data_IF_654016528369
#
_entry.id   IF_654016528369
#
_cell.length_a   1.000
_cell.length_b   1.000
_cell.length_c   1.000
_cell.angle_alpha   90.00
_cell.angle_beta   90.00
_cell.angle_gamma   90.00
#
_symmetry.space_group_name_H-M   'P 1'
#
loop_
_entity.id
_entity.type
_entity.pdbx_description
1 polymer ?
#
# COMPACT_ATOMS: atom_id res chain seq x y z
N UNK A 1 -5.47 -51.89 -0.19
CA UNK A 1 -6.02 -50.91 -0.80
C UNK A 1 -5.09 -50.01 -0.99
N UNK A 2 -4.72 -49.62 -2.00
CA UNK A 2 -5.09 -48.63 -3.20
C UNK A 2 -4.52 -47.39 -2.87
N UNK A 3 -4.13 -46.10 -4.11
CA UNK A 3 -3.39 -46.69 -5.86
C UNK A 3 -2.56 -45.36 -5.99
N UNK A 4 -1.43 -45.91 -6.33
CA UNK A 4 -0.55 -44.87 -6.54
C UNK A 4 -0.80 -43.95 -7.95
N UNK A 5 -1.17 -42.99 -7.96
CA UNK A 5 -1.58 -41.96 -9.39
C UNK A 5 -0.30 -40.93 -9.73
N UNK A 6 0.21 -41.38 -10.79
CA UNK A 6 1.55 -40.96 -11.04
C UNK A 6 1.39 -40.82 -12.63
N UNK A 7 2.09 -39.99 -13.12
CA UNK A 7 2.40 -40.04 -14.89
C UNK A 7 1.35 -39.89 -15.73
N UNK A 8 0.70 -38.76 -15.95
CA UNK A 8 -0.73 -38.62 -17.32
C UNK A 8 0.08 -37.45 -18.37
N UNK A 9 1.39 -36.75 -18.30
CA UNK A 9 1.15 -36.11 -19.52
C UNK A 9 2.64 -36.10 -20.12
N UNK A 10 3.72 -36.92 -20.04
CA UNK A 10 4.76 -37.25 -20.57
C UNK A 10 4.89 -37.41 -22.25
N UNK A 11 3.56 -38.09 -22.67
CA UNK A 11 3.34 -38.64 -24.08
C UNK A 11 3.48 -37.25 -25.12
N UNK A 12 3.47 -36.13 -24.59
CA UNK A 12 2.95 -34.69 -25.55
C UNK A 12 4.31 -34.30 -25.46
N UNK A 13 5.01 -34.11 -24.66
CA UNK A 13 7.03 -34.25 -25.02
C UNK A 13 7.61 -35.02 -25.93
N UNK A 14 7.55 -36.18 -25.78
CA UNK A 14 7.94 -36.80 -26.57
C UNK A 14 7.45 -36.91 -28.29
N UNK A 15 6.24 -36.67 -28.44
CA UNK A 15 5.39 -35.91 -29.97
C UNK A 15 5.83 -34.97 -30.33
N UNK A 16 6.38 -34.20 -29.43
CA UNK A 16 6.41 -32.74 -29.85
C UNK A 16 7.87 -32.78 -30.26
N UNK A 17 9.01 -33.57 -29.97
CA UNK A 17 10.25 -34.06 -29.98
C UNK A 17 10.33 -34.56 -31.32
N UNK A 18 9.62 -35.60 -31.56
CA UNK A 18 9.19 -36.42 -32.87
C UNK A 18 8.81 -35.69 -34.05
N UNK A 19 7.69 -34.70 -33.97
CA UNK A 19 7.20 -33.52 -34.98
C UNK A 19 8.07 -32.58 -34.80
N UNK A 20 9.01 -32.29 -34.29
CA UNK A 20 9.91 -31.09 -34.08
C UNK A 20 11.39 -31.58 -35.28
N UNK A 21 11.57 -32.85 -34.39
CA UNK A 21 12.64 -33.65 -35.71
C UNK A 21 12.00 -34.03 -37.14
N UNK A 22 11.31 -34.62 -37.42
CA UNK A 22 10.62 -34.86 -38.85
C UNK A 22 10.44 -33.53 -39.18
N UNK A 23 10.03 -32.18 -38.76
CA UNK A 23 9.91 -30.90 -39.30
C UNK A 23 11.42 -30.83 -39.65
N UNK A 24 12.60 -30.99 -38.98
CA UNK A 24 14.12 -29.98 -38.81
C UNK A 24 14.72 -31.08 -40.46
N UNK A 25 14.45 -32.59 -40.49
CA UNK A 25 14.70 -33.22 -41.46
C UNK A 25 14.08 -33.28 -42.89
N UNK A 26 12.76 -33.20 -42.68
CA UNK A 26 11.78 -33.27 -44.20
C UNK A 26 12.30 -31.34 -44.84
N UNK A 27 12.97 -30.37 -43.78
CA UNK A 27 13.05 -29.26 -44.43
C UNK A 27 14.57 -28.92 -45.33
N UNK A 28 14.88 -29.96 -44.79
CA UNK A 28 16.73 -29.50 -44.86
C UNK A 28 16.79 -30.24 -46.24
N UNK A 29 16.19 -31.31 -46.74
CA UNK A 29 16.03 -31.78 -47.86
C UNK A 29 15.65 -31.64 -49.28
N UNK A 30 15.15 -30.25 -49.45
CA UNK A 30 14.38 -30.26 -50.34
C UNK A 30 14.47 -29.07 -51.66
N UNK A 31 15.48 -27.80 -51.05
CA UNK A 31 15.95 -26.55 -51.85
C UNK A 31 17.28 -26.21 -51.41
N UNK A 32 18.01 -26.44 -53.13
CA UNK A 32 19.19 -25.38 -52.87
C UNK A 32 19.49 -24.23 -52.26
N UNK A 33 19.71 -23.94 -51.21
CA UNK A 33 19.45 -22.20 -50.62
C UNK A 33 20.53 -22.29 -49.46
N UNK A 34 21.23 -21.04 -49.67
CA UNK A 34 22.18 -21.02 -48.98
C UNK A 34 21.75 -21.24 -47.38
N UNK A 35 23.13 -21.55 -46.78
CA UNK A 35 23.02 -22.51 -45.47
C UNK A 35 22.61 -21.06 -44.30
N UNK A 36 22.86 -19.80 -44.91
CA UNK A 36 23.30 -18.43 -43.92
C UNK A 36 21.61 -18.26 -43.95
N UNK A 37 20.74 -18.30 -44.56
CA UNK A 37 19.32 -17.92 -44.76
C UNK A 37 18.20 -19.06 -43.58
N UNK A 38 18.37 -20.30 -43.69
CA UNK A 38 17.81 -21.15 -43.17
C UNK A 38 18.18 -21.40 -41.73
N UNK A 39 19.95 -20.40 -41.62
CA UNK A 39 20.22 -20.14 -40.05
C UNK A 39 19.06 -18.98 -39.28
N UNK A 40 19.04 -17.80 -40.06
CA UNK A 40 18.37 -16.62 -40.03
C UNK A 40 16.79 -17.40 -39.53
N UNK A 41 16.02 -17.73 -40.29
CA UNK A 41 14.69 -18.47 -39.92
C UNK A 41 14.83 -19.26 -39.06
N UNK A 42 15.05 -19.60 -38.64
CA UNK A 42 15.46 -20.96 -37.46
C UNK A 42 15.86 -19.80 -36.68
N UNK A 43 16.51 -19.09 -36.11
CA UNK A 43 16.88 -17.94 -35.13
C UNK A 43 15.56 -17.14 -34.58
N UNK A 44 14.64 -16.94 -36.07
CA UNK A 44 13.64 -15.98 -36.17
C UNK A 44 12.60 -16.99 -35.59
N UNK A 45 12.18 -17.85 -36.04
CA UNK A 45 11.37 -19.45 -35.55
C UNK A 45 11.16 -19.47 -34.11
N UNK A 46 13.32 -19.99 -33.74
CA UNK A 46 13.29 -19.83 -32.37
C UNK A 46 12.67 -18.22 -31.19
N UNK A 47 13.09 -17.36 -31.69
CA UNK A 47 13.12 -16.01 -31.29
C UNK A 47 11.08 -15.86 -30.90
N UNK A 48 10.44 -16.13 -32.05
CA UNK A 48 9.60 -15.90 -32.07
C UNK A 48 8.21 -17.46 -30.93
N UNK A 49 9.03 -18.22 -30.81
CA UNK A 49 8.49 -19.29 -30.16
C UNK A 49 8.69 -18.78 -28.64
N UNK A 50 10.32 -18.60 -28.25
CA UNK A 50 10.46 -18.20 -27.15
C UNK A 50 9.64 -17.28 -26.41
N UNK A 51 9.43 -16.19 -27.74
CA UNK A 51 8.33 -15.04 -27.14
C UNK A 51 6.79 -15.85 -26.87
N UNK A 52 6.31 -16.68 -27.83
CA UNK A 52 4.87 -17.20 -27.02
C UNK A 52 4.94 -18.32 -26.33
N UNK A 53 6.52 -18.78 -26.00
CA UNK A 53 6.42 -20.01 -24.88
C UNK A 53 6.86 -19.12 -23.74
N UNK A 54 7.40 -18.16 -23.33
CA UNK A 54 7.77 -17.65 -22.64
C UNK A 54 7.07 -17.65 -20.94
N UNK A 55 7.00 -17.71 -20.31
CA UNK A 55 6.32 -17.49 -18.93
C UNK A 55 6.19 -15.97 -18.61
N UNK A 56 5.51 -15.11 -18.57
CA UNK A 56 5.32 -13.90 -17.69
C UNK A 56 6.11 -13.58 -16.61
N UNK A 57 6.76 -14.36 -16.10
CA UNK A 57 7.88 -14.90 -15.00
C UNK A 57 9.07 -13.89 -14.73
N UNK A 58 9.30 -13.90 -16.10
CA UNK A 58 10.84 -13.02 -16.37
C UNK A 58 10.47 -11.93 -16.15
N UNK A 59 9.51 -11.19 -16.01
CA UNK A 59 9.63 -9.57 -15.71
C UNK A 59 8.68 -9.63 -14.09
N UNK A 60 8.89 -10.87 -13.66
CA UNK A 60 8.95 -10.70 -12.04
C UNK A 60 9.66 -10.50 -10.89
N UNK A 61 10.93 -9.56 -11.55
CA UNK A 61 12.25 -9.22 -11.04
C UNK A 61 12.16 -7.94 -10.56
N UNK A 62 11.18 -7.16 -11.18
CA UNK A 62 11.11 -5.53 -11.25
C UNK A 62 9.51 -5.13 -10.69
N UNK A 63 9.25 -6.06 -9.75
CA UNK A 63 7.78 -5.85 -9.32
C UNK A 63 7.28 -4.30 -8.31
N UNK A 64 7.93 -3.58 -9.18
CA UNK A 64 7.17 -1.81 -8.28
C UNK A 64 5.58 -2.08 -8.16
N UNK A 65 4.90 -3.04 -8.91
CA UNK A 65 3.97 -3.29 -9.14
C UNK A 65 2.85 -4.08 -8.18
N UNK A 66 3.77 -5.05 -7.60
CA UNK A 66 2.94 -6.21 -6.49
C UNK A 66 3.44 -5.38 -5.12
N UNK A 67 4.65 -4.64 -5.09
CA UNK A 67 4.80 -3.71 -3.85
C UNK A 67 4.07 -2.65 -3.87
N UNK A 68 3.67 -1.97 -4.86
CA UNK A 68 2.23 -1.11 -4.93
C UNK A 68 1.32 -1.50 -4.35
N UNK A 69 0.86 -2.55 -4.79
CA UNK A 69 -0.25 -3.54 -4.97
C UNK A 69 -0.25 -3.83 -3.17
N UNK A 70 0.74 -4.57 -2.62
CA UNK A 70 0.56 -4.81 -1.26
C UNK A 70 0.85 -3.81 -0.07
N UNK A 71 1.23 -2.66 -0.99
CA UNK A 71 1.00 -1.66 0.07
C UNK A 71 -0.27 -1.02 -0.11
N UNK A 72 -1.29 -0.81 -1.01
CA UNK A 72 -2.50 -0.41 -1.30
C UNK A 72 -2.98 -1.49 -0.47
N UNK A 73 -3.34 -2.52 -0.33
CA UNK A 73 -3.78 -3.88 0.08
C UNK A 73 -3.57 -3.33 1.85
N UNK A 74 -2.05 -3.21 2.26
CA UNK A 74 -2.02 -2.70 3.64
C UNK A 74 -2.65 -1.39 4.19
N UNK A 75 -2.66 -0.76 2.95
CA UNK A 75 -3.24 0.84 3.31
C UNK A 75 -4.35 0.81 3.87
N UNK A 76 -5.18 -0.16 2.87
CA UNK A 76 -6.31 -0.07 2.88
C UNK A 76 -7.13 -0.95 4.41
N UNK A 77 -6.38 -2.45 4.98
CA UNK A 77 -6.45 -2.95 5.73
C UNK A 77 -6.68 -2.17 7.04
N UNK A 78 -5.22 -1.11 7.18
CA UNK A 78 -5.28 -0.19 8.20
C UNK A 78 -6.01 0.53 8.35
N UNK A 79 -6.68 1.34 7.28
CA UNK A 79 -8.04 2.01 7.00
C UNK A 79 -9.07 1.45 7.75
N UNK A 80 -9.58 0.60 6.99
CA UNK A 80 -10.57 -0.36 7.52
C UNK A 80 -10.50 -0.80 9.11
N UNK A 81 -9.40 -1.16 9.50
CA UNK A 81 -9.17 -1.14 11.26
C UNK A 81 -9.34 0.05 12.02
N UNK A 82 -9.12 1.27 11.24
CA UNK A 82 -8.86 2.15 11.91
C UNK A 82 -10.21 3.31 12.48
N UNK A 83 -10.89 2.99 11.17
CA UNK A 83 -12.04 4.09 10.60
C UNK A 83 -12.98 3.91 12.25
N UNK A 84 -13.62 2.49 12.33
CA UNK A 84 -14.71 2.52 13.27
C UNK A 84 -14.35 3.27 15.12
N UNK A 85 -13.16 3.33 14.92
CA UNK A 85 -12.33 4.30 16.12
C UNK A 85 -12.18 5.82 16.12
N UNK A 86 -11.86 6.43 14.91
CA UNK A 86 -12.45 7.40 14.04
C UNK A 86 -14.20 7.92 14.32
N UNK A 87 -14.51 6.44 13.87
CA UNK A 87 -16.13 7.13 13.96
C UNK A 87 -16.55 7.27 15.38
N UNK A 88 -16.16 6.38 16.26
CA UNK A 88 -16.25 7.18 17.68
C UNK A 88 -15.87 8.35 18.19
N UNK A 89 -14.72 8.33 17.83
CA UNK A 89 -13.99 9.63 18.36
C UNK A 89 -15.46 10.45 18.16
N UNK A 90 -15.75 10.84 16.56
CA UNK A 90 -16.36 11.86 16.11
C UNK A 90 -17.89 11.88 16.81
N UNK A 91 -18.37 10.71 17.35
CA UNK A 91 -19.36 10.56 18.08
C UNK A 91 -19.56 10.95 19.43
N UNK A 92 -18.35 10.23 19.71
CA UNK A 92 -18.14 11.49 21.39
C UNK A 92 -18.46 13.08 21.63
N UNK A 93 -17.58 13.29 20.25
CA UNK A 93 -17.30 14.99 20.16
C UNK A 93 -18.94 15.62 20.14
N UNK A 94 -19.58 14.70 19.74
CA UNK A 94 -21.03 14.88 19.23
C UNK A 94 -22.19 15.24 20.78
N UNK A 95 -21.97 13.84 21.42
CA UNK A 95 -22.24 13.76 23.17
C UNK A 95 -22.13 14.34 23.71
N UNK A 96 -21.23 14.98 24.24
CA UNK A 96 -20.61 15.75 24.88
C UNK A 96 -21.48 17.13 25.58
N UNK A 97 -21.42 17.63 26.35
CA UNK A 97 -22.51 18.66 26.42
C UNK A 97 -21.93 19.92 26.53
N UNK A 98 -20.35 19.79 27.14
CA UNK A 98 -19.84 20.82 27.00
C UNK A 98 -18.89 21.21 25.69
N UNK A 99 -19.41 22.71 25.49
CA UNK A 99 -18.66 23.21 24.46
C UNK A 99 -17.50 23.23 23.99
N UNK A 100 -16.60 23.38 25.35
CA UNK A 100 -15.25 23.59 25.12
C UNK A 100 -14.22 22.08 24.85
N UNK A 101 -14.93 21.07 25.42
CA UNK A 101 -14.49 19.73 25.61
C UNK A 101 -14.65 19.58 24.22
N UNK A 102 -16.32 19.80 24.37
CA UNK A 102 -16.75 19.29 22.34
C UNK A 102 -15.83 19.81 21.39
N UNK A 103 -15.05 20.69 21.52
CA UNK A 103 -14.39 21.24 20.52
C UNK A 103 -13.11 20.64 20.47
N UNK A 104 -12.60 20.03 21.64
CA UNK A 104 -10.99 19.58 21.47
C UNK A 104 -10.86 18.17 20.90
N UNK A 105 -12.41 17.35 21.39
CA UNK A 105 -12.22 15.90 21.33
C UNK A 105 -13.20 15.80 19.49
N UNK A 106 -13.49 17.16 19.07
CA UNK A 106 -13.87 17.15 17.55
C UNK A 106 -12.48 17.26 16.87
N UNK A 107 -11.81 18.42 17.46
CA UNK A 107 -10.31 18.77 17.09
C UNK A 107 -8.96 17.11 17.07
N UNK A 108 -9.52 16.47 17.55
CA UNK A 108 -8.87 15.24 17.94
C UNK A 108 -9.22 14.15 16.59
N UNK A 109 -10.90 14.26 16.15
CA UNK A 109 -11.52 13.73 15.72
C UNK A 109 -11.11 13.86 13.81
N UNK A 110 -11.07 15.76 13.84
CA UNK A 110 -10.27 15.98 12.75
C UNK A 110 -8.97 15.73 12.03
N UNK A 111 -7.92 15.90 13.11
CA UNK A 111 -6.78 15.29 12.96
C UNK A 111 -6.61 13.50 12.45
N UNK A 112 -7.49 12.87 13.19
CA UNK A 112 -7.68 11.39 12.53
C UNK A 112 -7.92 11.38 11.30
N UNK A 113 -9.38 12.18 10.78
CA UNK A 113 -9.62 11.96 9.54
C UNK A 113 -8.78 12.70 8.41
N UNK A 114 -7.53 13.60 8.95
CA UNK A 114 -6.96 14.24 8.01
C UNK A 114 -5.96 12.87 7.71
N UNK A 115 -5.73 12.16 8.66
CA UNK A 115 -4.45 11.10 8.94
C UNK A 115 -4.79 10.48 7.73
N UNK A 116 -6.23 9.63 8.39
CA UNK A 116 -7.01 8.48 7.28
C UNK A 116 -6.83 9.00 5.93
N UNK A 117 -7.48 10.59 5.16
CA UNK A 117 -7.62 10.76 4.01
C UNK A 117 -6.10 10.86 3.33
N UNK A 118 -5.30 11.25 4.39
CA UNK A 118 -3.89 11.31 3.99
C UNK A 118 -3.07 9.85 3.11
N UNK A 119 -3.53 8.39 4.17
CA UNK A 119 -3.30 7.35 3.94
C UNK A 119 -4.19 6.61 2.37
N UNK A 120 -5.10 7.50 2.49
CA UNK A 120 -5.93 7.01 0.91
C UNK A 120 -5.39 7.65 0.06
N UNK A 121 -4.63 8.71 0.14
CA UNK A 121 -4.52 9.59 -1.07
C UNK A 121 -2.35 9.29 -1.68
N UNK A 122 -1.98 8.48 -0.13
CA UNK A 122 -0.37 8.27 -0.14
C UNK A 122 -0.63 6.93 1.00
N UNK A 123 -0.72 5.90 -0.08
CA UNK A 123 -0.83 4.42 1.01
C UNK A 123 0.62 4.03 1.32
N UNK A 124 1.76 4.76 0.79
CA UNK A 124 3.07 4.68 1.01
C UNK A 124 2.96 5.14 2.53
N UNK A 125 2.29 6.01 3.11
CA UNK A 125 2.09 6.52 4.60
C UNK A 125 1.65 5.57 5.37
N UNK A 126 1.06 4.65 5.13
CA UNK A 126 0.25 3.69 5.76
C UNK A 126 1.36 3.20 7.02
N UNK A 127 2.39 2.64 6.52
CA UNK A 127 3.21 2.00 7.65
C UNK A 127 3.64 3.10 8.47
N UNK A 128 3.99 4.70 8.18
CA UNK A 128 4.47 5.49 9.38
C UNK A 128 3.26 5.71 10.35
N UNK A 129 2.36 5.65 10.04
CA UNK A 129 1.29 6.22 10.62
C UNK A 129 -0.02 4.89 11.80
N UNK A 130 0.97 3.70 11.09
CA UNK A 130 -0.02 2.31 11.74
C UNK A 130 -0.25 2.40 13.14
N UNK A 131 0.75 3.31 13.89
CA UNK A 131 0.66 3.21 15.46
C UNK A 131 -0.17 3.81 15.61
N UNK A 132 -0.43 5.16 15.67
CA UNK A 132 -1.34 6.44 15.44
C UNK A 132 -2.54 5.98 15.49
N UNK A 133 -3.19 5.02 14.20
CA UNK A 133 -4.57 4.83 13.82
C UNK A 133 -4.64 3.53 14.66
N UNK A 134 -4.10 2.67 15.01
CA UNK A 134 -3.85 1.42 15.75
C UNK A 134 -4.06 1.64 16.98
N UNK A 135 -3.88 2.76 17.55
CA UNK A 135 -3.70 2.59 19.35
C UNK A 135 -4.06 3.94 19.67
N UNK A 136 -3.37 5.10 19.41
CA UNK A 136 -3.57 6.40 19.54
C UNK A 136 -5.51 6.66 19.58
N UNK A 137 -5.61 6.75 17.91
CA UNK A 137 -7.00 6.56 17.85
C UNK A 137 -7.59 6.13 18.54
N UNK A 138 -7.82 4.73 19.13
CA UNK A 138 -8.66 4.10 19.46
C UNK A 138 -8.74 4.50 21.05
N UNK A 139 -7.67 4.58 21.43
CA UNK A 139 -7.28 5.42 23.47
C UNK A 139 -7.85 6.47 23.49
N UNK A 140 -7.91 7.31 22.07
CA UNK A 140 -8.70 8.62 22.49
C UNK A 140 -10.01 8.62 22.31
N UNK A 141 -11.11 7.81 21.81
CA UNK A 141 -12.15 7.21 21.46
C UNK A 141 -12.63 7.13 23.07
N UNK A 142 -11.78 6.32 23.42
CA UNK A 142 -12.07 5.48 24.94
C UNK A 142 -12.26 6.72 25.91
N UNK A 143 -11.10 7.29 26.14
CA UNK A 143 -10.91 8.61 26.69
C UNK A 143 -12.18 9.49 26.90
N UNK A 144 -12.36 9.93 25.44
CA UNK A 144 -13.08 10.74 25.13
C UNK A 144 -14.89 10.17 25.49
N UNK A 145 -15.50 9.27 25.47
CA UNK A 145 -16.35 8.49 25.61
C UNK A 145 -16.79 8.22 26.83
N UNK A 146 -15.29 8.03 28.09
CA UNK A 146 -15.61 8.01 28.88
C UNK A 146 -15.63 9.19 29.80
N UNK A 147 -15.36 10.37 29.38
CA UNK A 147 -15.92 11.72 29.47
C UNK A 147 -16.92 12.00 29.10
N UNK A 148 -17.84 11.80 27.97
CA UNK A 148 -19.09 11.98 27.42
C UNK A 148 -19.94 11.19 28.58
N UNK A 149 -20.08 9.95 28.96
CA UNK A 149 -20.31 9.52 30.43
C UNK A 149 -20.43 9.80 31.41
N UNK A 150 -19.24 10.13 31.83
CA UNK A 150 -19.29 11.00 32.93
C UNK A 150 -19.97 12.55 33.03
N UNK A 151 -19.89 13.01 31.81
CA UNK A 151 -20.92 14.23 31.79
C UNK A 151 -22.20 14.62 31.90
N UNK A 152 -22.60 13.08 31.43
CA UNK A 152 -23.81 12.50 31.34
C UNK A 152 -24.48 12.11 32.10
N UNK A 153 -23.82 11.96 33.57
CA UNK A 153 -24.56 11.37 34.71
C UNK A 153 -25.10 12.43 35.38
N UNK A 154 -26.57 12.21 36.05
CA UNK A 154 -27.49 13.40 36.83
C UNK A 154 -26.30 13.67 38.21
N UNK A 155 -25.38 13.00 38.73
CA UNK A 155 -24.43 13.73 39.65
C UNK A 155 -23.30 14.07 38.99
N UNK A 156 -22.56 14.84 38.14
CA UNK A 156 -21.41 14.69 37.56
C UNK A 156 -20.49 14.82 38.78
N UNK A 157 -18.79 14.36 38.97
CA UNK A 157 -17.79 14.59 39.51
C UNK A 157 -16.64 15.38 39.14
N UNK A 158 -16.90 16.72 39.31
CA UNK A 158 -16.71 17.65 38.64
C UNK A 158 -14.62 17.45 38.78
N UNK A 159 -14.42 17.09 39.96
CA UNK A 159 -12.80 17.11 39.92
C UNK A 159 -12.21 15.56 38.76
N UNK A 160 -13.36 14.60 38.75
CA UNK A 160 -12.65 13.55 37.37
C UNK A 160 -12.98 13.72 36.17
N UNK A 161 -13.99 15.26 36.10
CA UNK A 161 -14.05 15.44 34.59
C UNK A 161 -12.77 15.69 33.97
N UNK A 162 -12.69 16.96 35.35
CA UNK A 162 -11.41 17.53 35.42
C UNK A 162 -10.21 16.69 34.95
N UNK A 163 -10.11 15.78 35.36
CA UNK A 163 -8.68 15.08 35.42
C UNK A 163 -8.93 13.98 33.86
N UNK A 164 -9.86 14.02 33.50
CA UNK A 164 -9.95 13.23 32.37
C UNK A 164 -9.84 14.55 31.17
N UNK A 165 -10.62 15.63 31.31
CA UNK A 165 -10.33 16.50 30.54
C UNK A 165 -8.95 17.41 30.21
N UNK A 166 -8.34 16.76 31.17
CA UNK A 166 -6.78 17.29 31.12
C UNK A 166 -6.10 16.03 30.41
N UNK A 167 -6.26 15.05 30.27
CA UNK A 167 -5.63 13.67 29.69
C UNK A 167 -5.96 14.15 28.34
N UNK A 168 -7.31 14.55 27.40
CA UNK A 168 -8.09 14.99 26.56
C UNK A 168 -6.99 15.84 25.63
N UNK A 169 -7.02 17.00 26.83
CA UNK A 169 -6.18 18.44 26.64
C UNK A 169 -4.26 17.75 26.16
N UNK A 170 -3.90 16.82 26.77
CA UNK A 170 -2.74 16.28 26.37
C UNK A 170 -2.71 15.76 25.37
N UNK A 171 -4.19 14.95 24.83
CA UNK A 171 -3.89 13.99 24.11
C UNK A 171 -4.11 14.70 22.65
N UNK A 172 -4.91 15.91 22.61
CA UNK A 172 -4.85 17.04 21.55
C UNK A 172 -3.45 17.59 21.28
N UNK A 173 -2.82 17.83 22.49
CA UNK A 173 -1.07 18.32 21.63
C UNK A 173 -0.61 17.51 21.41
N UNK A 174 -0.34 16.15 21.58
CA UNK A 174 0.14 15.03 20.95
C UNK A 174 -0.03 14.45 19.41
N UNK A 175 -1.48 15.15 19.25
CA UNK A 175 -2.06 14.45 17.79
C UNK A 175 -1.60 15.41 16.82
N UNK A 176 -1.80 17.35 17.40
CA UNK A 176 -0.88 17.76 17.03
C UNK A 176 0.36 18.35 16.25
N UNK A 177 0.98 17.51 17.30
CA UNK A 177 2.54 17.34 17.14
C UNK A 177 2.67 16.42 16.13
N UNK A 178 1.79 15.12 16.27
CA UNK A 178 2.21 13.95 15.26
C UNK A 178 1.82 14.75 13.77
N UNK A 179 0.83 15.00 13.53
CA UNK A 179 0.24 15.46 12.38
C UNK A 179 1.19 16.42 11.37
N UNK A 180 1.72 17.70 12.43
CA UNK A 180 2.78 18.41 12.27
C UNK A 180 4.00 18.28 11.57
N UNK A 181 4.30 16.83 12.41
CA UNK A 181 5.51 15.94 12.46
C UNK A 181 5.71 15.17 11.14
N UNK A 182 4.18 14.58 10.49
CA UNK A 182 4.18 13.97 9.26
C UNK A 182 4.25 15.42 8.37
N UNK A 183 3.39 16.12 8.27
CA UNK A 183 3.72 17.22 7.21
C UNK A 183 4.56 17.62 6.90
N UNK A 184 5.86 17.76 8.29
CA UNK A 184 7.12 18.03 8.17
C UNK A 184 7.89 16.91 7.44
N UNK A 185 8.03 15.91 7.56
CA UNK A 185 9.20 14.88 6.91
C UNK A 185 8.46 14.72 5.80
N UNK A 186 7.37 15.28 5.34
CA UNK A 186 7.04 15.31 3.72
C UNK A 186 7.74 16.64 2.72
N UNK A 187 7.46 17.56 3.52
CA UNK A 187 7.86 18.67 3.12
C UNK A 187 9.57 18.82 3.20
N UNK A 188 10.54 17.61 4.19
CA UNK A 188 11.64 17.48 3.58
C UNK A 188 11.95 16.64 2.03
N UNK A 189 10.86 15.79 1.66
CA UNK A 189 11.33 14.99 0.02
C UNK A 189 10.38 15.94 -0.71
N UNK A 190 10.01 17.57 -0.79
CA UNK A 190 9.91 18.00 -1.89
C UNK A 190 10.97 19.34 -1.82
N UNK A 191 11.70 19.15 -0.32
CA UNK A 191 13.13 20.17 -1.37
C UNK A 191 14.68 19.31 -1.68
N UNK A 192 14.52 17.92 -1.68
CA UNK A 192 14.84 16.95 -2.36
C UNK A 192 14.61 17.40 -3.52
N UNK A 193 13.10 16.99 -4.39
CA UNK A 193 12.90 17.59 -5.10
C UNK A 193 13.08 18.83 -6.18
N UNK A 194 13.12 19.46 -5.37
CA UNK A 194 13.51 21.27 -5.47
C UNK A 194 15.30 21.29 -6.14
N UNK A 195 15.57 20.60 -5.60
CA UNK A 195 17.68 20.51 -5.20
C UNK A 195 17.89 19.59 -6.53
N UNK A 196 17.07 18.53 -7.17
CA UNK A 196 17.26 17.84 -8.34
C UNK A 196 16.58 18.62 -9.32
N UNK A 197 15.27 19.39 -9.03
CA UNK A 197 15.39 20.11 -10.51
C UNK A 197 15.63 21.15 -10.56
N UNK A 198 16.66 21.83 -9.60
CA UNK A 198 17.81 22.81 -9.73
C UNK A 198 19.43 22.60 -10.27
N UNK A 199 19.60 21.14 -10.06
CA UNK A 199 20.51 20.18 -10.69
C UNK A 199 20.64 20.19 -12.19
N UNK A 200 18.84 19.55 -12.44
CA UNK A 200 18.85 19.58 -13.73
C UNK A 200 18.72 20.56 -14.79
N UNK A 201 17.92 21.35 -14.11
CA UNK A 201 18.06 23.07 -14.62
C UNK A 201 19.46 23.15 -14.69
N UNK A 202 20.47 23.32 -13.97
CA UNK A 202 21.88 23.65 -14.14
C UNK A 202 22.96 23.01 -15.49
N UNK A 203 22.11 21.64 -15.28
CA UNK A 203 22.90 20.65 -16.25
C UNK A 203 22.06 21.26 -17.73
N UNK A 204 21.00 21.70 -17.71
CA UNK A 204 20.61 21.64 -19.29
C UNK A 204 20.91 23.53 -19.54
N UNK A 205 21.65 24.27 -18.74
CA UNK A 205 21.71 25.32 -18.90
C UNK A 205 23.73 25.61 -19.14
N UNK A 206 23.79 24.52 -19.31
CA UNK A 206 25.71 24.59 -19.24
C UNK A 206 26.38 23.67 -20.22
N UNK A 207 25.27 23.63 -21.34
CA UNK A 207 26.30 22.93 -22.70
C UNK A 207 25.69 24.45 -23.88
#
# INVERSE_FOLDING_TARGET
MARMRGFGNDWNWIVAGLVSAALLVGLSFLTHFPFLVSAVIAALVFAGLVFVLAPRQLFEGLDLSSLSGSRVAFARELLAQAQPAADRLAAAARTISDKDMAAKVKNLSDIAADVIARVETKPESAPAVRRFLTYYVPQAAEVSEGYAALANRRVPSQARLANVGAVITKLQDAFVHYADSLADSELGTLDVDLRLIQESLKEDIGR
#
